data_IF_734619413677
#
_entry.id   IF_734619413677
#
_cell.length_a   1.000
_cell.length_b   1.000
_cell.length_c   1.000
_cell.angle_alpha   90.00
_cell.angle_beta   90.00
_cell.angle_gamma   90.00
#
_symmetry.space_group_name_H-M   'P 1'
#
loop_
_entity.id
_entity.type
_entity.pdbx_description
1 polymer ?
#
# COMPACT_ATOMS: atom_id res chain seq x y z
N UNK A 1 13.08 9.22 -18.78
CA UNK A 1 12.56 8.91 -17.47
C UNK A 1 11.61 9.38 -16.51
N UNK A 2 10.48 9.02 -16.29
CA UNK A 2 9.82 9.62 -14.57
C UNK A 2 9.81 9.24 -13.61
N UNK A 3 9.81 9.41 -12.57
CA UNK A 3 9.69 8.50 -11.40
C UNK A 3 8.81 9.49 -10.64
N UNK A 4 7.76 8.70 -9.64
CA UNK A 4 6.78 9.03 -8.58
C UNK A 4 7.21 8.56 -7.54
N UNK A 5 7.35 9.48 -6.44
CA UNK A 5 7.71 8.80 -5.15
C UNK A 5 6.76 8.81 -4.06
N UNK A 6 6.41 8.04 -3.34
CA UNK A 6 5.54 7.74 -2.52
C UNK A 6 6.53 7.83 -0.88
N UNK A 7 5.51 8.23 0.16
CA UNK A 7 6.18 8.24 1.37
C UNK A 7 6.67 7.21 2.34
N UNK A 8 6.06 5.80 1.88
CA UNK A 8 5.70 4.65 2.79
C UNK A 8 5.62 5.03 3.65
N UNK A 9 6.70 3.85 4.55
CA UNK A 9 7.20 3.76 6.15
C UNK A 9 7.99 4.62 6.12
N UNK A 10 9.47 5.34 5.10
CA UNK A 10 10.29 5.91 5.07
C UNK A 10 10.37 7.16 5.71
N UNK A 11 8.48 8.09 4.88
CA UNK A 11 8.44 9.02 5.91
C UNK A 11 7.12 9.39 6.03
N UNK A 12 6.74 8.39 7.12
CA UNK A 12 5.10 8.57 7.47
C UNK A 12 4.97 9.65 8.15
N UNK A 13 4.39 10.97 7.81
CA UNK A 13 3.91 11.95 8.62
C UNK A 13 2.78 12.32 8.86
N UNK A 14 2.26 11.94 10.33
CA UNK A 14 1.03 11.63 10.53
C UNK A 14 0.99 12.84 12.04
N UNK A 15 0.02 13.71 11.68
CA UNK A 15 -0.42 14.60 12.65
C UNK A 15 -0.86 13.95 14.59
N UNK A 16 -1.80 12.74 14.34
CA UNK A 16 -2.60 11.97 15.41
C UNK A 16 -1.46 11.53 15.96
N UNK A 17 -0.57 11.00 15.78
CA UNK A 17 0.39 9.68 15.98
C UNK A 17 1.36 10.55 17.21
N UNK A 18 1.36 9.83 18.31
CA UNK A 18 2.45 10.00 19.65
C UNK A 18 4.04 9.40 18.71
N UNK A 19 4.59 10.95 18.52
CA UNK A 19 5.79 10.89 17.97
C UNK A 19 6.91 9.97 18.27
N UNK A 20 6.45 8.89 19.33
CA UNK A 20 7.29 7.61 19.74
C UNK A 20 7.65 6.39 19.39
N UNK A 21 6.08 6.32 18.14
CA UNK A 21 5.45 5.20 17.60
C UNK A 21 6.56 5.48 15.83
N UNK A 22 6.55 6.69 15.78
CA UNK A 22 7.11 6.57 14.23
C UNK A 22 8.43 7.00 14.08
N UNK A 23 9.36 6.41 13.67
CA UNK A 23 10.54 6.82 13.09
C UNK A 23 10.54 7.54 11.68
N UNK A 24 10.98 8.66 11.44
CA UNK A 24 10.87 9.29 10.04
C UNK A 24 12.41 9.33 9.86
N UNK A 25 12.55 8.54 8.83
CA UNK A 25 13.67 8.40 8.09
C UNK A 25 14.26 10.05 7.14
N UNK A 26 13.38 10.99 7.52
CA UNK A 26 13.28 11.92 6.24
C UNK A 26 12.45 11.94 5.17
N UNK A 27 12.71 12.87 4.52
CA UNK A 27 12.27 12.88 2.67
C UNK A 27 12.12 12.04 2.08
N UNK A 28 11.53 11.49 1.20
CA UNK A 28 11.77 10.21 0.31
C UNK A 28 12.79 10.71 -0.95
N UNK A 29 13.93 9.98 -1.20
CA UNK A 29 15.23 9.89 -2.28
C UNK A 29 14.78 8.71 -3.03
N UNK A 30 15.45 9.67 -4.40
CA UNK A 30 15.49 8.55 -5.48
C UNK A 30 17.40 8.31 -5.52
N UNK A 31 17.56 7.11 -5.76
CA UNK A 31 18.82 6.61 -6.78
C UNK A 31 18.37 5.40 -7.65
N UNK A 32 18.51 5.78 -8.59
CA UNK A 32 18.91 5.91 -10.01
C UNK A 32 20.04 4.65 -10.86
N UNK A 33 19.95 4.14 -11.64
CA UNK A 33 21.16 3.48 -12.24
C UNK A 33 20.28 2.39 -13.24
N UNK A 34 20.25 3.34 -14.54
CA UNK A 34 19.70 2.36 -15.65
C UNK A 34 20.71 1.64 -16.70
N UNK A 35 21.07 0.38 -16.57
CA UNK A 35 21.83 -0.25 -17.68
C UNK A 35 21.28 -0.18 -19.01
N UNK A 36 21.68 0.18 -20.00
CA UNK A 36 21.07 -0.10 -21.51
C UNK A 36 21.93 -0.79 -22.50
N UNK A 37 21.54 -2.07 -22.70
CA UNK A 37 22.45 -3.04 -23.73
C UNK A 37 22.08 -3.03 -24.78
N UNK A 38 22.93 -2.12 -26.11
CA UNK A 38 22.46 -2.28 -26.93
C UNK A 38 22.56 -3.56 -28.06
N UNK A 39 21.93 -4.11 -29.07
CA UNK A 39 22.29 -5.14 -29.90
C UNK A 39 23.01 -5.09 -30.59
N UNK A 40 24.24 -4.09 -30.72
CA UNK A 40 25.43 -4.30 -31.34
C UNK A 40 26.14 -4.40 -30.36
N UNK A 41 26.30 -4.64 -28.92
CA UNK A 41 27.10 -4.85 -27.95
C UNK A 41 27.46 -3.55 -26.87
N UNK A 42 26.87 -2.30 -27.90
CA UNK A 42 27.31 -1.17 -26.85
C UNK A 42 26.40 -0.91 -25.43
N UNK A 43 26.75 -0.50 -24.68
CA UNK A 43 26.57 -0.15 -23.21
C UNK A 43 26.09 1.38 -23.03
N UNK A 44 25.04 1.87 -22.33
CA UNK A 44 24.64 3.34 -21.77
C UNK A 44 24.46 3.22 -20.67
N UNK A 45 24.88 3.87 -19.60
CA UNK A 45 24.21 4.01 -18.08
C UNK A 45 23.54 5.29 -17.86
N UNK A 46 22.51 5.56 -17.39
CA UNK A 46 21.63 6.35 -16.90
C UNK A 46 21.54 6.89 -15.83
N UNK A 47 22.26 7.72 -14.92
CA UNK A 47 22.01 7.71 -13.54
C UNK A 47 21.02 9.37 -12.65
N UNK A 48 20.55 8.77 -11.79
CA UNK A 48 20.46 10.11 -11.15
C UNK A 48 21.65 11.16 -10.84
N UNK A 49 21.75 12.46 -10.94
CA UNK A 49 22.52 13.56 -10.86
C UNK A 49 21.56 14.84 -11.04
N UNK A 50 22.24 15.92 -10.75
CA UNK A 50 21.80 17.19 -10.80
C UNK A 50 21.27 17.92 -11.88
N UNK A 51 21.43 17.36 -12.95
CA UNK A 51 20.33 17.80 -14.55
C UNK A 51 18.98 16.91 -14.39
N UNK A 52 18.74 16.07 -13.40
CA UNK A 52 17.11 15.61 -13.15
C UNK A 52 16.10 17.01 -12.33
N UNK A 53 15.05 17.22 -12.80
CA UNK A 53 14.41 17.98 -12.51
C UNK A 53 13.46 17.59 -11.50
N UNK A 54 12.98 17.74 -10.66
CA UNK A 54 11.92 17.67 -9.46
C UNK A 54 10.32 18.37 -9.21
N UNK A 55 9.81 18.05 -9.18
CA UNK A 55 8.61 19.14 -8.60
C UNK A 55 7.54 18.27 -7.55
N UNK A 56 7.16 19.29 -6.68
CA UNK A 56 5.98 18.74 -5.04
C UNK A 56 4.88 19.19 -5.64
N UNK A 57 4.59 19.59 -7.21
CA UNK A 57 3.44 20.03 -7.78
C UNK A 57 2.51 18.90 -8.41
N UNK A 58 2.60 17.81 -7.97
CA UNK A 58 1.92 16.93 -8.79
C UNK A 58 0.29 16.35 -8.14
N UNK A 59 -0.36 15.61 -8.71
CA UNK A 59 -1.80 15.29 -7.98
C UNK A 59 -1.69 14.97 -6.61
N UNK A 60 -0.74 14.03 -6.12
CA UNK A 60 -0.42 13.53 -4.83
C UNK A 60 -0.36 14.47 -4.05
N UNK A 61 -1.20 14.95 -3.50
CA UNK A 61 -0.90 15.83 -2.47
C UNK A 61 -0.73 15.19 -1.13
N UNK A 62 -0.98 14.13 -0.64
CA UNK A 62 -0.81 13.42 0.73
C UNK A 62 -0.85 12.26 0.50
N UNK A 63 0.20 11.42 1.01
CA UNK A 63 0.20 9.93 1.24
C UNK A 63 0.40 9.47 2.43
N UNK A 64 0.13 8.70 3.25
CA UNK A 64 0.44 7.73 4.08
C UNK A 64 -0.22 6.24 4.13
N UNK A 65 0.47 5.22 4.50
CA UNK A 65 0.30 3.85 4.73
C UNK A 65 -1.16 3.46 5.66
N UNK A 66 -1.37 4.82 6.53
CA UNK A 66 -2.49 4.58 7.45
C UNK A 66 -3.76 5.62 7.66
N UNK A 67 -3.23 6.60 6.66
CA UNK A 67 -4.72 7.55 6.48
C UNK A 67 -5.41 7.77 5.26
N UNK A 68 -4.19 7.02 4.27
CA UNK A 68 -4.68 7.03 2.82
C UNK A 68 -4.23 8.23 2.04
N UNK A 69 -4.83 8.03 0.66
CA UNK A 69 -4.57 9.15 -0.05
C UNK A 69 -5.20 10.11 -0.57
N UNK A 70 -4.81 11.66 -0.66
CA UNK A 70 -5.30 12.71 -1.34
C UNK A 70 -4.47 12.71 -2.65
N UNK A 71 -5.67 12.37 -3.41
CA UNK A 71 -5.34 12.89 -5.08
C UNK A 71 -6.26 13.94 -5.15
N UNK A 72 -5.72 15.26 -6.16
CA UNK A 72 -6.16 16.25 -6.76
C UNK A 72 -5.76 16.47 -8.24
N UNK A 73 -6.79 16.10 -8.98
CA UNK A 73 -6.79 15.67 -10.38
C UNK A 73 -6.02 17.19 -11.19
N UNK A 74 -6.51 18.15 -10.28
CA UNK A 74 -6.52 19.37 -10.81
C UNK A 74 -5.01 19.96 -11.03
N UNK A 75 -4.16 19.38 -10.47
CA UNK A 75 -2.73 19.19 -10.73
C UNK A 75 -2.26 18.24 -11.30
N UNK A 76 -3.16 17.55 -12.01
CA UNK A 76 -2.33 16.18 -12.85
C UNK A 76 -1.00 17.32 -14.09
N UNK A 77 -0.16 16.41 -13.96
CA UNK A 77 0.90 17.21 -14.76
C UNK A 77 0.96 16.74 -16.57
N UNK A 78 -0.09 15.67 -17.02
CA UNK A 78 -0.46 15.88 -18.55
C UNK A 78 0.64 14.36 -19.15
N UNK A 79 1.11 14.47 -20.10
CA UNK A 79 2.23 13.87 -20.36
C UNK A 79 3.55 14.06 -20.06
N UNK A 80 3.91 14.39 -18.55
CA UNK A 80 5.39 14.56 -18.18
C UNK A 80 6.22 13.52 -18.53
N UNK A 81 5.89 12.13 -18.77
CA UNK A 81 7.20 11.22 -18.70
C UNK A 81 7.49 11.26 -20.67
N UNK A 82 6.60 11.95 -21.21
CA UNK A 82 6.93 11.99 -22.77
C UNK A 82 8.54 13.00 -23.28
N UNK A 83 8.93 12.65 -24.18
CA UNK A 83 9.84 13.41 -24.70
C UNK A 83 9.62 14.73 -25.35
N UNK A 84 10.06 15.77 -24.50
CA UNK A 84 9.62 17.39 -25.24
C UNK A 84 8.59 17.76 -24.16
N UNK A 85 8.75 17.06 -23.02
CA UNK A 85 7.33 17.84 -21.95
C UNK A 85 8.57 18.93 -21.57
N UNK A 86 7.75 20.17 -21.10
CA UNK A 86 8.56 21.65 -20.57
C UNK A 86 8.78 21.22 -19.19
N UNK A 87 9.38 21.06 -18.40
CA UNK A 87 9.57 20.98 -17.15
C UNK A 87 10.64 22.04 -16.72
N UNK A 88 11.11 22.97 -17.42
CA UNK A 88 11.41 24.45 -17.11
C UNK A 88 10.92 25.50 -15.76
N UNK A 89 9.86 24.52 -15.17
CA UNK A 89 9.70 25.38 -13.81
C UNK A 89 9.38 24.18 -13.18
N UNK A 90 10.40 23.17 -13.01
CA UNK A 90 10.62 22.15 -11.96
C UNK A 90 12.07 22.64 -11.37
N UNK A 91 11.96 22.23 -10.31
CA UNK A 91 13.29 22.63 -9.26
C UNK A 91 14.64 21.49 -9.72
N UNK A 92 15.42 22.11 -9.54
CA UNK A 92 16.92 21.56 -9.81
C UNK A 92 16.90 20.23 -8.78
N UNK A 93 17.62 18.58 -9.34
CA UNK A 93 17.90 17.74 -7.99
C UNK A 93 18.82 18.23 -7.28
N UNK A 94 18.53 17.79 -6.50
CA UNK A 94 20.05 17.72 -5.36
C UNK A 94 20.69 16.70 -4.86
N UNK A 95 22.15 16.57 -3.92
CA UNK A 95 22.19 15.79 -4.26
C UNK A 95 22.40 15.41 -2.31
N UNK A 96 21.60 14.37 -1.96
CA UNK A 96 21.85 14.15 -0.43
C UNK A 96 22.47 13.65 0.22
N UNK A 97 22.74 13.32 1.17
CA UNK A 97 23.73 11.81 1.58
C UNK A 97 22.62 10.62 2.02
N UNK A 98 24.03 9.94 1.18
CA UNK A 98 23.63 8.17 1.25
C UNK A 98 22.91 7.58 2.81
N UNK A 99 21.55 7.33 2.42
CA UNK A 99 21.48 6.50 3.74
C UNK A 99 21.91 5.38 4.75
N UNK A 100 22.93 4.94 3.91
CA UNK A 100 24.00 3.99 4.27
C UNK A 100 23.40 2.55 3.67
N UNK A 101 24.35 1.79 4.22
CA UNK A 101 23.43 0.04 3.62
C UNK A 101 24.38 -0.11 1.85
N UNK A 102 24.25 -1.39 1.85
CA UNK A 102 24.72 -1.84 0.06
C UNK A 102 23.83 -1.96 -0.15
N UNK A 103 23.26 -1.16 -1.87
CA UNK A 103 22.29 -1.53 -2.27
C UNK A 103 22.40 -3.00 -3.08
N UNK A 104 21.31 -3.89 -3.17
CA UNK A 104 20.96 -5.58 -3.01
C UNK A 104 19.61 -5.89 -4.16
N UNK A 105 19.48 -6.49 -4.72
CA UNK A 105 18.34 -7.01 -5.69
C UNK A 105 17.58 -7.46 -4.81
N UNK A 106 16.18 -7.21 -5.05
CA UNK A 106 15.08 -7.64 -5.10
C UNK A 106 15.02 -8.83 -4.88
N UNK A 107 14.85 -9.81 -3.75
CA UNK A 107 14.61 -11.27 -3.84
C UNK A 107 13.28 -11.55 -3.93
N UNK A 108 12.12 -10.67 -3.32
CA UNK A 108 11.16 -11.20 -3.14
C UNK A 108 9.86 -10.75 -4.69
N UNK A 109 9.10 -11.64 -4.81
CA UNK A 109 8.26 -10.68 -5.99
C UNK A 109 7.63 -10.13 -5.59
N UNK A 110 7.20 -8.65 -6.27
CA UNK A 110 7.21 -7.06 -6.10
C UNK A 110 5.57 -7.49 -4.94
N UNK A 111 4.98 -6.35 -4.65
CA UNK A 111 3.51 -6.19 -4.16
C UNK A 111 2.89 -5.80 -5.60
N UNK A 112 1.96 -6.20 -5.94
CA UNK A 112 0.73 -6.21 -7.10
C UNK A 112 -0.41 -6.40 -6.56
N UNK A 113 -1.34 -6.19 -7.82
CA UNK A 113 -3.01 -6.25 -7.86
C UNK A 113 -3.11 -7.71 -7.73
N UNK A 114 -3.20 -8.56 -6.94
CA UNK A 114 -3.08 -10.11 -7.18
C UNK A 114 -4.74 -10.63 -7.41
N UNK A 115 -5.68 -9.92 -7.48
CA UNK A 115 -6.77 -9.91 -7.74
C UNK A 115 -7.66 -9.03 -7.76
N UNK A 116 -9.09 -8.94 -8.69
CA UNK A 116 -9.99 -8.37 -8.69
C UNK A 116 -10.82 -8.50 -8.22
N UNK A 117 -12.01 -7.78 -7.62
CA UNK A 117 -13.32 -8.32 -6.89
C UNK A 117 -14.18 -7.60 -7.42
N UNK A 118 -15.34 -7.86 -7.63
CA UNK A 118 -16.81 -6.90 -7.98
C UNK A 118 -17.23 -6.84 -6.80
N UNK A 119 -17.97 -5.66 -6.81
CA UNK A 119 -18.74 -5.60 -4.92
C UNK A 119 -19.78 -6.03 -5.50
N UNK A 120 -20.41 -6.55 -4.11
CA UNK A 120 -22.07 -7.35 -4.33
C UNK A 120 -23.30 -6.60 -3.71
N UNK A 121 -22.87 -5.34 -3.36
CA UNK A 121 -23.55 -4.76 -2.87
C UNK A 121 -23.40 -3.35 -3.03
N UNK A 122 -24.26 -2.06 -3.18
CA UNK A 122 -24.33 -1.28 -2.96
C UNK A 122 -25.58 -0.37 -2.31
N UNK A 123 -25.93 0.39 -1.33
CA UNK A 123 -26.65 0.85 -0.69
C UNK A 123 -26.49 2.57 -0.15
N UNK A 124 -27.53 3.04 -0.29
CA UNK A 124 -27.89 4.37 -0.13
C UNK A 124 -27.79 4.63 1.77
N UNK A 125 -27.15 5.65 2.18
CA UNK A 125 -27.20 5.84 3.52
C UNK A 125 -27.05 7.17 4.07
N UNK A 126 -28.36 8.03 3.87
CA UNK A 126 -28.26 9.60 3.67
C UNK A 126 -27.48 10.04 2.59
N UNK A 127 -26.30 10.85 2.68
CA UNK A 127 -25.65 11.61 1.40
C UNK A 127 -24.76 11.11 1.50
N UNK A 128 -24.77 9.58 1.48
CA UNK A 128 -23.55 8.70 1.51
C UNK A 128 -23.93 7.45 0.58
N UNK A 129 -23.07 6.89 0.28
CA UNK A 129 -23.39 4.90 0.00
C UNK A 129 -22.24 4.47 0.48
N UNK A 130 -22.74 2.77 1.20
CA UNK A 130 -22.33 1.78 1.60
C UNK A 130 -21.69 0.52 0.60
N UNK A 131 -20.77 0.74 0.05
CA UNK A 131 -20.45 -0.65 -0.95
C UNK A 131 -19.64 -1.74 -0.27
N UNK A 132 -20.38 -2.92 -0.73
CA UNK A 132 -19.81 -4.18 0.43
C UNK A 132 -19.51 -5.01 -0.84
N UNK A 133 -18.08 -5.18 -1.08
CA UNK A 133 -17.05 -5.79 -1.89
C UNK A 133 -17.41 -7.58 -1.60
N UNK A 134 -17.82 -8.35 -0.55
CA UNK A 134 -18.22 -9.43 -0.15
C UNK A 134 -17.37 -10.29 0.62
N UNK A 135 -15.99 -9.79 0.35
CA UNK A 135 -14.68 -10.19 0.62
C UNK A 135 -13.78 -9.07 1.86
N UNK A 136 -13.24 -9.45 2.75
CA UNK A 136 -12.71 -9.05 3.94
C UNK A 136 -11.28 -8.78 3.04
N UNK A 137 -10.45 -8.01 2.64
CA UNK A 137 -9.55 -7.73 1.74
C UNK A 137 -8.38 -6.94 1.99
N UNK A 138 -7.26 -7.16 1.93
CA UNK A 138 -5.92 -5.66 2.10
C UNK A 138 -5.42 -5.48 0.29
N UNK A 139 -6.02 -3.85 0.05
CA UNK A 139 -5.85 -3.57 -1.12
C UNK A 139 -6.47 -1.92 -1.00
N UNK A 140 -7.39 -1.92 -2.10
CA UNK A 140 -7.63 -0.51 -2.65
C UNK A 140 -9.36 -0.81 -3.42
N UNK A 141 -9.99 0.39 -3.51
CA UNK A 141 -10.88 0.74 -4.74
C UNK A 141 -10.19 1.60 -5.93
N UNK A 142 -10.31 0.62 -7.03
CA UNK A 142 -10.36 1.35 -8.54
C UNK A 142 -11.94 2.02 -8.45
N UNK A 143 -12.24 3.38 -8.72
CA UNK A 143 -13.59 3.74 -8.93
C UNK A 143 -13.29 4.27 -10.46
N UNK A 144 -14.66 4.06 -10.91
CA UNK A 144 -15.07 5.33 -12.18
C UNK A 144 -15.11 6.90 -11.68
N UNK A 145 -14.20 8.20 -11.95
CA UNK A 145 -14.69 9.36 -12.00
C UNK A 145 -15.87 9.98 -12.40
N UNK A 146 -16.68 10.46 -11.57
CA UNK A 146 -17.81 11.17 -12.39
C UNK A 146 -17.96 12.61 -11.33
N UNK A 147 -18.04 13.85 -11.79
CA UNK A 147 -17.67 15.25 -10.80
C UNK A 147 -17.74 16.01 -11.49
N UNK A 148 -17.89 17.38 -10.93
CA UNK A 148 -17.16 18.64 -11.85
C UNK A 148 -15.62 18.84 -11.17
N UNK A 149 -15.50 19.88 -11.87
CA UNK A 149 -14.12 20.79 -11.09
C UNK A 149 -14.38 20.76 -10.00
N UNK A 150 -13.53 20.40 -8.47
CA UNK A 150 -13.33 20.92 -7.48
C UNK A 150 -14.51 20.06 -6.61
N UNK A 151 -15.47 19.42 -7.50
CA UNK A 151 -16.28 17.87 -6.15
C UNK A 151 -14.76 17.15 -5.40
N UNK A 152 -15.12 16.52 -4.07
CA UNK A 152 -14.40 15.72 -4.08
C UNK A 152 -15.06 14.42 -3.51
N UNK A 153 -14.54 13.32 -4.27
CA UNK A 153 -15.10 11.79 -3.54
C UNK A 153 -14.37 11.42 -2.88
N UNK A 154 -15.05 11.18 -1.08
CA UNK A 154 -13.92 10.64 -0.38
C UNK A 154 -14.84 8.99 -0.32
N UNK A 155 -13.83 7.86 0.22
CA UNK A 155 -13.95 6.77 0.33
C UNK A 155 -13.04 6.74 1.51
N UNK A 156 -14.13 5.70 2.32
CA UNK A 156 -13.46 5.20 4.32
C UNK A 156 -13.76 3.92 3.99
N UNK A 157 -12.52 3.37 4.73
CA UNK A 157 -12.74 2.04 4.39
C UNK A 157 -13.10 1.66 6.10
N UNK A 158 -13.34 0.27 5.96
CA UNK A 158 -13.69 -0.60 6.79
C UNK A 158 -14.06 -1.87 7.14
N UNK A 159 -13.57 -3.16 7.88
CA UNK A 159 -13.99 -4.37 8.29
C UNK A 159 -15.37 -5.26 8.37
N UNK A 160 -15.94 -4.09 8.57
CA UNK A 160 -17.70 -4.36 9.78
C UNK A 160 -17.92 -3.08 10.13
N UNK A 161 -19.52 -3.42 9.97
CA UNK A 161 -20.46 -2.55 9.87
C UNK A 161 -21.24 -2.47 11.53
N UNK A 162 -21.68 -0.86 11.79
CA UNK A 162 -22.46 -0.85 13.22
C UNK A 162 -23.86 -1.74 12.93
N UNK A 163 -24.44 -1.72 14.38
CA UNK A 163 -25.83 -2.21 13.99
C UNK A 163 -26.69 -1.51 13.28
N UNK A 164 -26.29 0.21 13.16
CA UNK A 164 -27.01 1.20 12.42
C UNK A 164 -26.52 1.28 10.81
N UNK A 165 -25.80 0.36 10.38
CA UNK A 165 -25.33 0.14 9.15
C UNK A 165 -24.07 1.41 8.59
N UNK A 166 -23.72 2.37 9.37
CA UNK A 166 -22.35 2.76 9.41
C UNK A 166 -21.15 2.09 9.46
N UNK A 167 -19.82 2.35 8.93
CA UNK A 167 -18.59 2.07 9.65
C UNK A 167 -18.53 1.90 10.60
N UNK A 168 -18.07 0.54 11.28
CA UNK A 168 -17.13 0.39 12.64
C UNK A 168 -16.00 0.68 12.48
N UNK A 169 -15.51 1.44 13.33
CA UNK A 169 -13.95 2.30 13.38
C UNK A 169 -13.02 2.01 13.74
N UNK A 170 -13.68 1.36 15.23
CA UNK A 170 -13.28 1.69 16.71
C UNK A 170 -11.53 0.85 16.71
N UNK A 171 -11.89 -0.28 16.26
CA UNK A 171 -10.57 -1.37 15.54
C UNK A 171 -9.65 -0.46 14.76
N UNK A 172 -9.59 0.42 14.09
CA UNK A 172 -8.55 0.88 13.14
C UNK A 172 -7.63 2.02 14.10
N UNK A 173 -7.84 2.27 15.54
CA UNK A 173 -7.39 2.89 16.60
C UNK A 173 -7.06 4.41 15.65
N UNK A 174 -6.15 4.68 15.38
CA UNK A 174 -5.42 6.43 14.52
C UNK A 174 -5.78 6.54 13.18
N UNK A 175 -5.83 5.09 12.49
CA UNK A 175 -5.69 5.02 11.19
C UNK A 175 -7.13 5.70 10.33
N UNK A 176 -6.95 6.63 9.90
CA UNK A 176 -7.98 7.30 8.91
C UNK A 176 -8.78 6.46 7.99
N UNK A 177 -7.38 5.70 7.17
CA UNK A 177 -7.83 4.24 6.16
C UNK A 177 -9.08 5.34 5.25
N UNK A 178 -8.60 6.13 4.47
CA UNK A 178 -9.54 7.25 3.81
C UNK A 178 -8.79 7.97 2.71
N UNK A 179 -9.53 7.81 1.83
CA UNK A 179 -9.06 8.44 0.37
C UNK A 179 -9.87 9.16 0.05
N UNK A 180 -9.39 10.30 -0.32
CA UNK A 180 -9.84 11.68 -1.34
C UNK A 180 -9.10 11.64 -2.73
N UNK A 181 -10.38 11.70 -3.77
CA UNK A 181 -10.44 12.06 -4.74
C UNK A 181 -11.25 13.51 -5.40
N UNK A 182 -10.11 14.66 -5.74
CA UNK A 182 -10.78 15.71 -6.22
C UNK A 182 -10.64 16.32 -7.61
N UNK A 183 -12.09 16.28 -8.14
CA UNK A 183 -12.10 15.96 -9.46
C UNK A 183 -11.75 17.27 -10.32
N UNK A 184 -11.19 17.44 -11.46
CA UNK A 184 -10.22 18.26 -12.22
C UNK A 184 -11.92 18.57 -13.29
N UNK A 185 -13.28 18.05 -13.77
CA UNK A 185 -14.18 18.25 -14.26
C UNK A 185 -14.01 17.44 -15.89
N UNK A 186 -12.70 16.72 -16.09
CA UNK A 186 -12.40 16.66 -17.60
C UNK A 186 -12.48 15.10 -17.44
N UNK A 187 -12.42 14.21 -16.50
CA UNK A 187 -12.37 12.59 -16.38
C UNK A 187 -13.08 11.71 -17.08
N UNK A 188 -14.15 12.38 -18.12
CA UNK A 188 -15.42 11.47 -19.12
C UNK A 188 -15.20 10.16 -18.88
N UNK A 189 -15.11 9.67 -17.67
CA UNK A 189 -15.40 8.07 -17.29
C UNK A 189 -14.05 7.57 -17.06
N UNK A 190 -13.04 8.29 -17.00
CA UNK A 190 -11.67 7.64 -16.18
C UNK A 190 -11.34 7.40 -14.73
N UNK A 191 -10.57 6.43 -14.91
CA UNK A 191 -10.67 5.64 -13.60
C UNK A 191 -9.24 5.83 -12.76
N UNK A 192 -9.84 5.99 -11.46
CA UNK A 192 -8.91 6.18 -10.36
C UNK A 192 -8.55 5.12 -9.47
N UNK A 193 -7.32 4.81 -8.71
CA UNK A 193 -7.20 4.24 -7.63
C UNK A 193 -5.72 4.76 -6.63
N UNK A 194 -5.65 5.01 -5.62
CA UNK A 194 -4.66 5.17 -5.49
C UNK A 194 -3.30 4.52 -5.50
N UNK A 195 -1.83 4.46 -5.24
CA UNK A 195 -0.64 4.22 -5.61
C UNK A 195 -0.11 4.33 -4.50
N UNK A 196 0.32 4.68 -3.57
CA UNK A 196 1.17 4.73 -2.36
C UNK A 196 0.64 4.26 -0.85
N UNK A 197 -0.86 3.60 -0.90
CA UNK A 197 -1.45 3.27 0.28
C UNK A 197 -1.72 1.86 0.08
N UNK A 198 -2.41 1.24 0.95
CA UNK A 198 -3.27 -0.26 0.96
C UNK A 198 -4.06 0.00 2.80
N UNK A 199 -5.38 -0.55 2.20
CA UNK A 199 -6.59 -1.05 3.64
C UNK A 199 -6.60 -2.01 3.43
N UNK A 200 -7.06 -2.40 4.83
CA UNK A 200 -7.80 -3.39 5.07
C UNK A 200 -9.41 -3.12 5.22
N UNK A 201 -10.45 -4.33 4.87
CA UNK A 201 -11.83 -3.73 4.35
C UNK A 201 -12.60 -4.52 3.54
N UNK A 202 -13.81 -4.92 4.02
CA UNK A 202 -14.76 -5.45 3.30
C UNK A 202 -15.73 -4.17 2.50
N UNK A 203 -16.25 -3.25 3.40
CA UNK A 203 -17.09 -2.41 3.48
C UNK A 203 -16.69 -0.55 3.25
N UNK A 204 -16.72 -0.27 2.04
CA UNK A 204 -16.70 1.47 1.66
C UNK A 204 -17.97 2.44 1.82
N UNK A 205 -17.73 3.29 2.46
CA UNK A 205 -18.20 4.54 2.68
C UNK A 205 -18.32 5.62 1.58
N UNK A 206 -18.68 6.07 0.85
CA UNK A 206 -18.65 6.66 -0.60
C UNK A 206 -19.42 7.94 -0.55
N UNK A 207 -18.80 9.07 -0.06
CA UNK A 207 -19.61 10.32 -0.08
C UNK A 207 -19.10 11.45 -1.16
N UNK A 208 -19.32 12.52 -1.67
CA UNK A 208 -19.42 13.23 -2.51
C UNK A 208 -19.22 12.46 -4.11
N UNK A 209 -19.80 11.49 -4.40
CA UNK A 209 -20.18 10.87 -5.38
C UNK A 209 -21.61 11.06 -6.28
N UNK A 210 -22.28 11.19 -7.17
CA UNK A 210 -23.46 11.21 -7.56
C UNK A 210 -23.68 9.86 -8.18
N UNK A 211 -24.99 9.47 -7.91
CA UNK A 211 -25.47 8.37 -8.85
C UNK A 211 -24.49 6.90 -8.91
N UNK A 212 -24.45 7.01 -7.52
CA UNK A 212 -23.47 6.06 -7.97
C UNK A 212 -23.78 4.23 -8.16
N UNK A 213 -23.29 3.43 -8.99
CA UNK A 213 -23.81 2.32 -9.40
C UNK A 213 -22.44 1.01 -9.69
N UNK A 214 -22.89 -0.01 -9.11
CA UNK A 214 -21.84 -1.11 -8.77
C UNK A 214 -20.64 -1.16 -9.29
N UNK A 215 -21.38 -1.08 -10.92
CA UNK A 215 -20.58 -1.08 -11.68
C UNK A 215 -19.29 -0.28 -12.26
N UNK A 216 -19.43 0.92 -11.31
CA UNK A 216 -18.36 1.86 -11.11
C UNK A 216 -17.02 1.61 -9.84
N UNK A 217 -17.38 0.69 -9.36
CA UNK A 217 -15.99 0.62 -8.32
C UNK A 217 -15.68 -1.18 -8.68
N UNK A 218 -14.31 -1.16 -8.31
CA UNK A 218 -13.88 -2.50 -8.30
C UNK A 218 -12.43 -2.70 -7.20
N UNK A 219 -13.13 -3.62 -6.28
CA UNK A 219 -11.49 -4.13 -5.22
C UNK A 219 -10.54 -4.90 -5.84
N UNK A 220 -9.42 -4.29 -5.63
CA UNK A 220 -8.61 -4.82 -5.72
C UNK A 220 -7.59 -4.78 -4.75
N UNK A 221 -7.05 -6.41 -4.67
CA UNK A 221 -6.42 -7.05 -4.07
C UNK A 221 -4.81 -6.99 -3.84
N UNK A 222 -4.01 -6.44 -3.06
CA UNK A 222 -2.76 -5.86 -3.34
C UNK A 222 -1.89 -6.88 -2.25
N UNK A 223 -1.22 -7.46 -2.45
CA UNK A 223 -0.25 -8.58 -2.02
C UNK A 223 1.50 -8.44 -2.62
N UNK A 224 2.35 -9.06 -2.17
CA UNK A 224 3.01 -9.87 -2.44
C UNK A 224 2.59 -11.12 -3.46
N UNK A 225 3.31 -10.72 -4.90
CA UNK A 225 3.03 -11.74 -5.82
C UNK A 225 3.78 -13.24 -5.76
N UNK A 226 3.56 -13.41 -4.30
CA UNK A 226 3.31 -15.57 -3.90
C UNK A 226 2.40 -16.29 -4.31
N UNK A 227 3.33 -17.48 -5.48
CA UNK A 227 2.03 -18.14 -5.96
C UNK A 227 1.72 -19.15 -5.16
N UNK A 228 0.22 -19.04 -4.82
CA UNK A 228 -0.16 -20.27 -4.23
C UNK A 228 0.28 -21.77 -4.63
N UNK A 229 0.49 -22.56 -3.49
CA UNK A 229 1.06 -24.02 -3.91
C UNK A 229 0.29 -25.11 -3.45
N UNK A 230 -1.02 -25.04 -2.10
CA UNK A 230 -1.50 -25.76 -1.63
C UNK A 230 -3.30 -25.41 -1.90
N UNK A 231 -3.95 -26.28 -1.88
CA UNK A 231 -5.26 -26.67 -2.24
C UNK A 231 -5.42 -27.99 -0.65
N UNK A 232 -6.93 -27.07 -0.31
CA UNK A 232 -7.58 -28.32 0.72
C UNK A 232 -8.93 -27.80 -0.07
N UNK A 233 -9.79 -29.36 -0.05
CA UNK A 233 -11.31 -29.38 -0.24
C UNK A 233 -11.50 -31.32 0.70
N UNK A 234 -12.64 -31.09 1.58
CA UNK A 234 -13.28 -31.74 1.87
C UNK A 234 -15.03 -31.95 2.29
N UNK A 235 -15.39 -32.84 2.50
CA UNK A 235 -16.88 -32.94 2.65
C UNK A 235 -17.43 -32.06 3.93
N UNK A 236 -16.79 -31.52 4.79
CA UNK A 236 -17.03 -30.53 6.09
C UNK A 236 -16.74 -29.32 5.14
N UNK A 237 -17.99 -28.36 5.33
CA UNK A 237 -17.73 -27.16 4.42
C UNK A 237 -17.24 -25.90 5.56
N UNK A 238 -17.41 -26.53 7.15
CA UNK A 238 -16.73 -25.68 7.95
C UNK A 238 -15.53 -25.65 8.13
N UNK A 239 -14.67 -26.75 7.71
CA UNK A 239 -13.47 -26.99 7.30
C UNK A 239 -12.45 -26.64 6.08
N UNK A 240 -13.71 -26.35 5.31
CA UNK A 240 -12.97 -25.59 3.78
C UNK A 240 -13.25 -23.86 4.20
N UNK A 241 -14.16 -23.41 4.97
CA UNK A 241 -14.49 -22.32 5.13
C UNK A 241 -12.89 -21.79 5.90
N UNK A 242 -12.85 -23.01 7.04
CA UNK A 242 -12.11 -22.24 7.89
C UNK A 242 -10.35 -21.90 6.98
N UNK A 243 -10.54 -22.70 6.15
CA UNK A 243 -8.76 -23.25 5.57
C UNK A 243 -9.07 -21.53 4.38
N UNK A 244 -10.05 -21.62 3.81
CA UNK A 244 -10.51 -20.66 3.14
C UNK A 244 -10.22 -18.98 3.57
N UNK A 245 -10.73 -19.00 4.97
CA UNK A 245 -10.37 -18.10 5.76
C UNK A 245 -8.75 -17.68 6.13
N UNK A 246 -8.37 -18.73 6.50
CA UNK A 246 -6.79 -18.36 6.61
C UNK A 246 -6.07 -18.61 5.63
N UNK A 247 -6.25 -18.82 4.32
CA UNK A 247 -6.04 -18.37 3.05
C UNK A 247 -6.03 -16.53 2.82
N UNK A 248 -7.07 -16.40 3.09
CA UNK A 248 -7.11 -14.96 2.89
C UNK A 248 -6.45 -14.23 3.91
N UNK A 249 -6.55 -14.53 5.26
CA UNK A 249 -6.13 -13.32 6.31
C UNK A 249 -4.30 -13.95 6.43
N UNK A 250 -3.80 -14.92 5.48
CA UNK A 250 -2.58 -14.82 4.83
C UNK A 250 -2.23 -13.78 3.79
N UNK A 251 -2.65 -13.83 2.63
CA UNK A 251 -2.77 -13.04 1.76
C UNK A 251 -2.81 -11.66 1.95
N UNK A 252 -4.00 -10.92 3.00
CA UNK A 252 -3.57 -9.96 3.19
C UNK A 252 -2.90 -9.17 4.33
N UNK A 253 -2.14 -10.18 4.65
CA UNK A 253 -0.60 -9.84 5.19
C UNK A 253 0.80 -9.74 4.76
N UNK A 254 0.70 -10.62 3.37
CA UNK A 254 1.78 -10.27 2.71
C UNK A 254 2.51 -8.86 2.20
N UNK A 255 3.61 -8.01 3.00
CA UNK A 255 3.63 -6.59 2.32
C UNK A 255 4.74 -6.21 2.22
N UNK A 256 5.60 -7.10 1.37
CA UNK A 256 7.09 -6.94 1.42
C UNK A 256 7.91 -7.57 2.47
N UNK A 257 7.00 -8.01 3.22
CA UNK A 257 7.26 -8.06 4.97
C UNK A 257 6.22 -9.22 5.56
N UNK A 258 5.63 -10.63 6.38
CA UNK A 258 4.93 -10.63 6.91
C UNK A 258 4.44 -9.20 8.47
N UNK A 259 3.43 -9.16 7.69
CA UNK A 259 2.43 -8.01 8.57
C UNK A 259 1.51 -8.41 9.77
N UNK A 260 1.26 -7.96 10.88
CA UNK A 260 0.34 -8.79 12.03
C UNK A 260 -0.95 -8.11 11.57
N UNK A 261 -1.42 -7.20 10.48
CA UNK A 261 -2.50 -6.20 10.30
C UNK A 261 -2.57 -5.12 9.11
N UNK A 262 -3.55 -5.58 8.27
CA UNK A 262 -3.86 -4.57 7.30
C UNK A 262 -4.54 -3.29 7.53
N UNK A 263 -5.32 -3.26 8.40
CA UNK A 263 -5.66 -2.14 8.64
C UNK A 263 -5.86 -0.96 9.90
N UNK A 264 -5.29 -0.90 10.67
CA UNK A 264 -5.09 -0.34 11.57
C UNK A 264 -3.68 0.12 11.60
N UNK A 265 -3.14 1.08 12.78
CA UNK A 265 -2.15 2.12 12.61
C UNK A 265 -0.97 0.76 13.31
N UNK A 266 -0.75 -0.29 12.87
CA UNK A 266 0.22 -0.94 13.28
C UNK A 266 1.26 -1.75 12.14
N UNK A 267 0.29 -2.46 11.39
CA UNK A 267 1.07 -3.14 10.22
C UNK A 267 2.61 -3.49 10.71
N UNK A 268 3.23 -4.42 11.86
CA UNK A 268 4.54 -4.36 11.83
C UNK A 268 4.84 -6.08 11.87
N UNK A 269 6.02 -6.58 11.43
CA UNK A 269 6.47 -7.83 10.63
C UNK A 269 6.47 -8.14 12.35
N UNK A 270 6.07 -7.98 13.14
CA UNK A 270 6.04 -9.20 14.72
C UNK A 270 6.79 -10.21 14.44
N UNK A 271 8.07 -10.95 14.98
CA UNK A 271 8.60 -12.22 15.02
C UNK A 271 7.09 -13.09 15.53
N UNK A 272 7.03 -13.18 17.13
CA UNK A 272 6.19 -13.61 17.71
C UNK A 272 4.99 -14.04 16.73
N UNK A 273 4.20 -13.22 16.18
CA UNK A 273 2.97 -13.91 15.47
C UNK A 273 3.18 -14.87 14.42
N UNK A 274 4.29 -14.32 13.75
CA UNK A 274 4.68 -15.08 12.55
C UNK A 274 5.11 -16.90 12.94
N UNK A 275 6.07 -16.66 14.24
CA UNK A 275 6.57 -17.56 14.34
C UNK A 275 5.53 -18.66 14.56
N UNK A 276 4.00 -18.57 14.99
CA UNK A 276 3.42 -19.79 15.38
C UNK A 276 2.85 -19.93 14.11
N UNK A 277 2.80 -18.92 13.13
CA UNK A 277 2.01 -19.44 11.68
C UNK A 277 2.46 -19.70 10.62
N UNK A 278 4.29 -19.15 10.40
CA UNK A 278 5.09 -19.74 9.24
C UNK A 278 4.91 -20.88 8.78
N UNK A 279 4.88 -22.09 9.93
CA UNK A 279 4.74 -22.99 8.89
C UNK A 279 3.94 -23.00 8.21
N UNK A 280 2.77 -23.21 8.93
CA UNK A 280 1.13 -23.64 8.08
C UNK A 280 0.77 -22.52 6.39
N UNK A 281 1.73 -21.48 6.66
CA UNK A 281 1.75 -20.91 5.29
C UNK A 281 2.45 -21.81 4.59
N UNK A 282 3.31 -22.01 4.68
CA UNK A 282 4.25 -22.31 4.00
C UNK A 282 3.28 -23.63 3.20
N UNK A 283 2.28 -23.98 3.30
CA UNK A 283 1.53 -25.14 2.71
C UNK A 283 0.76 -24.45 1.59
N UNK A 284 0.33 -23.07 2.24
CA UNK A 284 -0.74 -22.59 0.62
C UNK A 284 0.24 -21.73 -0.15
N UNK A 285 1.31 -21.10 0.46
CA UNK A 285 2.29 -20.18 -0.51
C UNK A 285 3.62 -20.51 -0.62
N UNK A 286 3.91 -20.80 -2.06
CA UNK A 286 5.79 -20.34 -2.01
C UNK A 286 5.72 -19.11 -1.54
N UNK A 287 6.10 -19.27 -0.12
CA UNK A 287 6.70 -18.03 0.55
C UNK A 287 8.03 -18.24 1.03
N UNK A 288 9.05 -18.95 0.63
CA UNK A 288 10.63 -19.38 0.52
C UNK A 288 11.47 -18.41 0.48
N UNK A 289 11.29 -16.95 -0.76
CA UNK A 289 11.98 -15.96 -0.79
C UNK A 289 11.77 -15.26 0.22
N UNK A 290 10.15 -14.73 0.60
CA UNK A 290 9.74 -13.91 1.16
C UNK A 290 10.38 -14.09 2.49
N UNK A 291 10.21 -15.29 3.40
CA UNK A 291 10.80 -15.93 4.53
C UNK A 291 12.59 -15.42 4.57
N UNK A 292 13.27 -16.11 4.05
CA UNK A 292 14.63 -15.60 3.16
C UNK A 292 14.63 -14.25 3.55
N UNK A 293 14.24 -13.36 2.78
CA UNK A 293 14.28 -11.79 2.71
C UNK A 293 14.09 -11.60 4.51
N UNK A 294 12.61 -12.03 5.48
CA UNK A 294 12.93 -11.29 6.49
C UNK A 294 13.54 -12.04 7.05
N UNK A 295 14.15 -13.34 7.28
CA UNK A 295 14.92 -13.96 8.17
C UNK A 295 16.50 -13.02 7.72
N UNK A 296 16.58 -12.62 6.62
CA UNK A 296 18.14 -11.44 6.44
C UNK A 296 17.83 -10.08 7.57
N UNK A 297 16.24 -9.62 7.42
CA UNK A 297 16.11 -8.38 8.17
C UNK A 297 16.53 -8.66 9.55
N UNK A 298 15.98 -9.46 10.43
CA UNK A 298 16.05 -9.82 11.79
C UNK A 298 17.30 -9.92 12.12
N UNK A 299 18.15 -11.01 11.24
CA UNK A 299 20.14 -10.74 11.32
C UNK A 299 20.52 -8.99 11.11
N UNK A 300 20.12 -8.00 10.50
CA UNK A 300 20.33 -6.70 9.85
C UNK A 300 19.85 -6.11 11.60
N UNK A 301 18.60 -6.67 12.26
CA UNK A 301 18.23 -5.74 13.16
C UNK A 301 18.61 -6.23 14.14
N UNK A 302 19.85 -7.53 14.28
CA UNK A 302 20.62 -7.73 15.45
C UNK A 302 21.33 -6.70 16.23
N UNK A 303 21.31 -6.65 17.40
CA UNK A 303 22.40 -5.53 18.15
C UNK A 303 23.23 -6.21 18.45
N UNK A 304 24.65 -5.25 18.74
CA UNK A 304 26.05 -6.02 18.73
C UNK A 304 25.83 -7.17 20.01
N UNK A 305 25.00 -7.02 20.81
CA UNK A 305 24.59 -7.74 22.18
C UNK A 305 24.39 -9.22 22.00
N UNK A 306 24.00 -9.04 20.67
CA UNK A 306 23.18 -10.58 20.25
C UNK A 306 21.21 -10.41 20.25
N UNK A 307 21.05 -9.20 21.19
CA UNK A 307 19.48 -8.96 21.14
C UNK A 307 18.62 -9.17 19.90
N UNK A 308 17.74 -9.33 19.64
CA UNK A 308 17.22 -9.27 18.23
C UNK A 308 15.68 -8.42 18.72
N UNK A 309 14.84 -7.59 17.53
CA UNK A 309 14.05 -6.67 18.25
C UNK A 309 12.82 -8.16 18.21
N UNK A 310 11.32 -6.80 18.54
CA UNK A 310 10.00 -8.10 18.80
C UNK A 310 9.90 -8.07 17.12
N UNK A 311 10.57 -6.55 16.50
CA UNK A 311 9.53 -6.70 14.90
C UNK A 311 11.10 -6.15 13.91
N UNK A 312 10.69 -6.98 12.85
CA UNK A 312 11.91 -7.00 11.78
C UNK A 312 11.35 -6.63 10.56
N UNK A 313 11.90 -5.68 9.48
CA UNK A 313 12.42 -4.62 10.07
C UNK A 313 11.90 -3.46 10.59
N UNK A 314 12.83 -3.00 11.93
CA UNK A 314 12.61 -2.26 12.97
C UNK A 314 12.09 -0.76 12.44
N UNK A 315 10.91 -0.82 12.80
CA UNK A 315 10.31 0.24 12.40
C UNK A 315 10.12 1.11 13.49
N UNK A 316 9.85 0.25 14.53
CA UNK A 316 9.57 0.83 15.73
C UNK A 316 10.67 -0.09 16.56
N UNK A 317 11.85 1.00 17.00
CA UNK A 317 12.87 0.25 18.01
C UNK A 317 12.34 -0.66 19.48
N UNK A 318 11.38 -1.76 19.06
CA UNK A 318 11.31 -2.69 20.43
C UNK A 318 12.65 -3.73 20.79
N UNK A 319 13.05 -3.57 21.61
CA UNK A 319 14.03 -4.82 22.32
C UNK A 319 13.14 -5.00 23.67
N UNK A 320 12.54 -5.91 23.89
CA UNK A 320 12.51 -6.33 25.09
C UNK A 320 13.35 -6.50 25.68
N UNK A 321 13.69 -5.70 27.01
CA UNK A 321 14.47 -6.11 27.38
C UNK A 321 14.18 -7.40 28.80
N UNK A 322 12.90 -8.19 28.56
CA UNK A 322 12.34 -8.74 29.27
C UNK A 322 12.95 -10.48 28.29
N UNK A 323 13.83 -10.87 28.72
CA UNK A 323 14.15 -12.30 28.35
C UNK A 323 14.57 -12.81 29.91
#
# INVERSE_FOLDING_TARGET
IGVTLGNGRYCTMQQKYKSYKIVNFGYPKLRLNLLIEYTDGSKETITTDTSWRITANGPIRSNNEYDGEIYDARYELGDWTKPGYDDSQWLEAERVGMPGGTPRSQTTPPMTIVQTIKPIKISPLGDKYILDIGQNIAGWIRMKIKGNAGDTIRLRFSETLSANGELYRDNFRHAESTDFYICNGKENGATWAPRFVYHGFRFVEISGYKNAKLSDFTGEVVSDNLEPIGTFECSDTTLNRIHQNAWWGILDNYKGMPVDCPQRDERQPWLGDRTMGCWGESFLFDNSTLYSKWTRDICEAQREDGCIPDVAPAFWMYYSDNV
#
